data_IF_274925109262
#
_entry.id   IF_274925109262
#
_cell.length_a   1.000
_cell.length_b   1.000
_cell.length_c   1.000
_cell.angle_alpha   90.00
_cell.angle_beta   90.00
_cell.angle_gamma   90.00
#
_symmetry.space_group_name_H-M   'P 1'
#
loop_
_entity.id
_entity.type
_entity.pdbx_description
1 polymer ?
#
# COMPACT_ATOMS: atom_id res chain seq x y z
N UNK A 1 -13.38 -15.04 4.27
CA UNK A 1 -12.58 -15.06 3.11
C UNK A 1 -11.41 -14.53 3.22
N UNK A 2 -10.48 -14.30 2.88
CA UNK A 2 -8.85 -13.74 3.22
C UNK A 2 -9.12 -12.06 2.18
N UNK A 3 -8.48 -10.67 3.22
CA UNK A 3 -8.75 -9.84 2.91
C UNK A 3 -7.94 -9.67 1.17
N UNK A 4 -6.71 -10.50 1.08
CA UNK A 4 -6.06 -11.03 -0.39
C UNK A 4 -7.39 -10.82 -1.32
N UNK A 5 -7.78 -12.15 -1.00
CA UNK A 5 -8.99 -12.19 -2.43
C UNK A 5 -9.46 -11.46 -2.56
N UNK A 6 -10.28 -10.43 -1.63
CA UNK A 6 -11.52 -9.46 -1.85
C UNK A 6 -11.05 -8.45 -2.69
N UNK A 7 -9.10 -7.86 -2.42
CA UNK A 7 -8.36 -7.18 -3.35
C UNK A 7 -8.25 -7.52 -4.84
N UNK A 8 -7.95 -8.94 -4.85
CA UNK A 8 -8.01 -9.33 -6.37
C UNK A 8 -9.49 -9.36 -6.92
N UNK A 9 -10.24 -9.92 -6.49
CA UNK A 9 -11.36 -10.01 -6.95
C UNK A 9 -11.92 -8.49 -7.08
N UNK A 10 -11.84 -7.09 -6.63
CA UNK A 10 -12.02 -5.86 -6.80
C UNK A 10 -11.19 -5.08 -7.90
N UNK A 11 -10.04 -5.46 -8.27
CA UNK A 11 -8.87 -5.10 -8.94
C UNK A 11 -9.38 -5.83 -10.35
N UNK A 12 -9.65 -6.95 -10.51
CA UNK A 12 -10.50 -7.54 -11.74
C UNK A 12 -11.42 -7.35 -11.83
N UNK A 13 -12.24 -6.68 -11.44
CA UNK A 13 -13.42 -5.87 -11.98
C UNK A 13 -13.01 -4.65 -12.55
N UNK A 14 -12.21 -3.98 -11.80
CA UNK A 14 -11.56 -2.47 -12.08
C UNK A 14 -11.12 -2.62 -13.22
N UNK A 15 -10.30 -3.76 -13.68
CA UNK A 15 -9.12 -3.97 -14.86
C UNK A 15 -10.63 -4.45 -15.99
N UNK A 16 -11.04 -5.34 -15.69
CA UNK A 16 -12.20 -5.91 -16.74
C UNK A 16 -13.11 -5.22 -17.48
N UNK A 17 -13.33 -3.72 -16.24
CA UNK A 17 -14.01 -2.34 -17.02
C UNK A 17 -13.67 -1.88 -17.75
N UNK A 18 -11.78 -1.85 -17.65
CA UNK A 18 -11.26 -0.84 -19.06
C UNK A 18 -10.79 0.31 -18.11
N UNK A 19 -10.33 0.14 -16.62
CA UNK A 19 -9.73 1.09 -16.12
C UNK A 19 -8.20 0.74 -15.61
N UNK A 20 -7.11 1.94 -15.99
CA UNK A 20 -6.29 1.63 -15.07
C UNK A 20 -6.21 1.53 -13.18
N UNK A 21 -5.39 0.45 -13.17
CA UNK A 21 -5.79 0.11 -11.92
C UNK A 21 -4.32 -0.81 -11.34
N UNK A 22 -3.75 -0.45 -9.96
CA UNK A 22 -2.28 -0.90 -9.71
C UNK A 22 -2.76 -1.29 -8.29
N UNK A 23 -1.78 -1.92 -8.20
CA UNK A 23 -1.59 -2.94 -6.43
C UNK A 23 -0.46 -2.64 -6.25
N UNK A 24 -0.45 -2.33 -4.63
CA UNK A 24 0.62 -2.05 -3.48
C UNK A 24 0.47 -2.93 -2.67
N UNK A 25 1.77 -3.85 -2.46
CA UNK A 25 1.96 -4.86 -1.73
C UNK A 25 2.98 -4.90 -0.69
N UNK A 26 3.16 -4.84 0.72
CA UNK A 26 3.62 -4.77 1.19
C UNK A 26 5.06 -5.71 1.29
N UNK A 27 6.48 -5.51 1.00
CA UNK A 27 6.78 -6.30 0.48
C UNK A 27 8.14 -6.88 1.79
N UNK A 28 8.21 -6.17 2.61
CA UNK A 28 9.09 -5.64 4.31
C UNK A 28 8.26 -5.15 4.97
N UNK A 29 8.78 -6.24 6.39
CA UNK A 29 8.09 -5.19 7.64
C UNK A 29 9.63 -5.44 8.46
N UNK A 30 9.55 -4.48 9.39
CA UNK A 30 10.74 -4.56 10.44
C UNK A 30 9.79 -3.98 11.98
N UNK A 31 10.29 -4.23 13.08
CA UNK A 31 9.28 -3.62 14.48
C UNK A 31 8.18 -4.25 14.00
N UNK A 32 7.43 -3.20 14.62
CA UNK A 32 5.91 -3.66 15.22
C UNK A 32 5.01 -2.85 13.89
N UNK A 33 5.05 -3.50 12.77
CA UNK A 33 4.40 -2.85 11.67
C UNK A 33 2.78 -3.17 11.59
N UNK A 34 1.77 -2.26 11.38
CA UNK A 34 0.63 -2.75 11.34
C UNK A 34 -0.11 -3.82 10.55
N UNK A 35 0.88 -4.13 9.55
CA UNK A 35 0.17 -4.87 8.74
C UNK A 35 1.37 -5.71 8.11
N UNK A 36 1.19 -7.23 8.11
CA UNK A 36 2.28 -8.18 7.79
C UNK A 36 2.29 -7.91 6.25
N UNK A 37 3.52 -8.78 5.88
CA UNK A 37 4.15 -9.22 4.05
C UNK A 37 3.06 -9.57 3.61
N UNK A 38 3.10 -9.40 2.60
CA UNK A 38 1.86 -9.74 1.45
C UNK A 38 0.27 -8.91 1.69
N UNK A 39 0.07 -8.03 2.81
CA UNK A 39 -1.21 -6.95 2.46
C UNK A 39 -1.26 -6.28 1.73
N UNK A 40 -2.19 -6.09 1.09
CA UNK A 40 -2.61 -5.31 -0.48
C UNK A 40 -3.33 -4.18 -0.29
N UNK A 41 -3.32 -3.03 -1.12
CA UNK A 41 -4.03 -2.42 -1.50
C UNK A 41 -4.52 -2.13 -3.10
N UNK A 42 -5.27 -2.26 -3.78
CA UNK A 42 -5.75 -2.24 -4.98
C UNK A 42 -6.41 -0.65 -5.10
N UNK A 43 -6.00 0.07 -6.15
CA UNK A 43 -6.15 1.33 -6.44
C UNK A 43 -6.37 1.46 -7.44
N UNK A 44 -7.84 2.37 -8.16
CA UNK A 44 -8.27 2.51 -9.52
C UNK A 44 -7.80 4.11 -10.06
N UNK A 45 -7.95 4.56 -11.34
CA UNK A 45 -7.51 5.33 -11.90
C UNK A 45 -8.05 6.58 -11.03
N UNK A 46 -9.34 6.56 -10.20
CA UNK A 46 -10.07 7.64 -9.90
C UNK A 46 -9.53 7.40 -8.87
N UNK A 47 -8.98 6.79 -7.72
CA UNK A 47 -8.53 6.59 -6.41
C UNK A 47 -9.12 6.12 -5.96
N UNK A 48 -10.26 5.52 -6.08
CA UNK A 48 -10.73 4.25 -5.77
C UNK A 48 -9.87 3.37 -4.96
N UNK A 49 -10.01 2.99 -4.15
CA UNK A 49 -9.33 1.95 -3.27
C UNK A 49 -9.80 0.98 -2.45
N UNK A 50 -9.43 -0.81 -2.28
CA UNK A 50 -9.53 -1.63 -1.85
C UNK A 50 -8.60 -2.29 -0.67
N UNK A 51 -9.30 -2.69 0.62
CA UNK A 51 -8.15 -3.41 1.02
C UNK A 51 -6.95 -2.13 1.98
N UNK A 52 -6.10 -2.55 2.39
CA UNK A 52 -4.76 -1.79 3.28
C UNK A 52 -3.68 -2.51 3.44
N UNK A 53 -2.45 -1.31 3.66
CA UNK A 53 -1.14 -1.59 3.54
C UNK A 53 -0.74 -0.93 5.08
N UNK A 54 -1.78 -0.47 5.70
CA UNK A 54 -1.32 -0.32 7.19
C UNK A 54 -2.41 -0.03 8.21
N UNK A 55 -3.62 0.02 8.00
CA UNK A 55 -4.32 0.56 8.87
C UNK A 55 -5.28 1.85 8.65
N UNK A 56 -4.22 3.03 7.92
CA UNK A 56 -5.60 4.42 7.52
C UNK A 56 -3.83 5.52 7.01
N UNK A 57 -2.73 5.34 8.18
CA UNK A 57 -1.36 6.17 8.10
C UNK A 57 -1.07 6.58 7.17
N UNK A 58 -0.35 5.33 5.94
CA UNK A 58 0.30 5.73 4.84
C UNK A 58 -0.27 5.73 3.46
N UNK A 59 -1.77 5.15 3.78
CA UNK A 59 -2.62 4.89 2.52
C UNK A 59 -2.74 5.96 1.61
N UNK A 60 -2.79 7.26 1.82
CA UNK A 60 -3.00 8.59 0.84
C UNK A 60 -1.71 8.23 0.11
N UNK A 61 -0.72 8.30 1.05
CA UNK A 61 0.56 8.52 0.18
C UNK A 61 0.82 7.00 -0.89
N UNK A 62 0.58 6.26 -0.57
CA UNK A 62 0.44 4.46 -1.33
C UNK A 62 -0.75 4.72 -2.43
N UNK A 63 -1.58 5.38 -2.22
CA UNK A 63 -2.94 5.74 -3.56
C UNK A 63 -1.88 7.26 -4.80
N UNK A 64 -1.79 8.17 -3.94
CA UNK A 64 -0.73 9.11 -4.98
C UNK A 64 0.10 8.50 -5.98
N UNK A 65 1.19 7.20 -5.64
CA UNK A 65 2.10 6.88 -6.33
C UNK A 65 1.57 5.63 -6.95
N UNK A 66 0.41 5.18 -6.86
CA UNK A 66 -0.32 4.37 -7.39
C UNK A 66 -0.86 4.93 -8.58
N UNK A 67 -1.48 6.16 -8.64
CA UNK A 67 -2.03 6.82 -9.57
C UNK A 67 -1.09 7.30 -10.62
N UNK A 68 0.11 7.23 -10.13
CA UNK A 68 1.32 8.02 -10.90
C UNK A 68 2.06 6.62 -11.54
N UNK A 69 2.21 5.37 -11.02
CA UNK A 69 2.31 4.60 -11.92
C UNK A 69 1.23 4.10 -12.91
N UNK A 70 -0.09 4.29 -12.15
CA UNK A 70 -1.26 3.66 -13.48
C UNK A 70 -0.76 4.69 -14.73
N UNK A 71 -0.44 5.67 -14.27
CA UNK A 71 0.04 7.15 -15.75
C UNK A 71 1.12 6.33 -16.54
N UNK A 72 1.98 6.18 -15.87
CA UNK A 72 3.52 6.01 -16.21
C UNK A 72 3.77 4.97 -16.46
N UNK A 73 3.04 3.50 -16.05
CA UNK A 73 3.51 2.53 -16.25
C UNK A 73 4.75 1.49 -15.86
N UNK A 74 5.16 2.86 -14.79
CA UNK A 74 6.36 2.18 -13.97
C UNK A 74 6.24 2.10 -12.51
N UNK A 75 6.78 0.70 -12.18
CA UNK A 75 6.96 0.24 -10.76
C UNK A 75 7.07 1.43 -9.87
N UNK A 76 7.04 1.28 -8.19
CA UNK A 76 7.24 2.48 -7.30
C UNK A 76 7.77 1.41 -6.31
N UNK A 77 8.92 1.56 -5.66
CA UNK A 77 9.49 1.27 -4.13
C UNK A 77 8.84 2.37 -2.79
N UNK A 78 8.08 1.81 -1.63
CA UNK A 78 8.56 3.04 -1.26
C UNK A 78 8.57 2.61 0.44
N UNK A 79 9.36 3.60 0.74
CA UNK A 79 10.14 3.15 2.11
C UNK A 79 9.22 4.10 3.40
N UNK A 80 8.35 3.41 4.67
CA UNK A 80 7.65 4.11 5.40
C UNK A 80 8.52 3.60 6.48
N UNK A 81 9.06 4.61 7.47
CA UNK A 81 9.14 4.37 8.82
C UNK A 81 9.15 5.44 9.81
N UNK A 82 8.56 5.21 11.30
CA UNK A 82 8.84 6.07 12.19
C UNK A 82 9.73 6.54 12.29
N UNK A 83 10.62 7.21 12.15
CA UNK A 83 12.30 7.69 12.76
C UNK A 83 12.07 8.25 13.90
N UNK A 84 12.64 7.46 14.81
CA UNK A 84 12.58 8.09 16.45
C UNK A 84 13.86 9.60 16.82
N UNK A 85 13.26 10.45 16.17
CA UNK A 85 13.50 11.93 16.50
C UNK A 85 12.41 12.39 18.10
N UNK A 86 11.75 11.98 17.88
CA UNK A 86 10.64 12.29 19.04
C UNK A 86 9.97 11.39 20.04
N UNK A 87 10.83 10.19 19.45
CA UNK A 87 10.07 8.69 20.32
C UNK A 87 11.27 8.34 22.08
N UNK A 88 12.26 9.01 22.02
CA UNK A 88 13.53 8.55 22.84
C UNK A 88 12.65 8.73 24.15
N UNK A 89 12.22 9.99 24.33
CA UNK A 89 12.05 10.51 25.89
C UNK A 89 10.64 9.97 26.82
N UNK A 90 10.05 9.61 25.93
CA UNK A 90 8.72 9.48 26.85
C UNK A 90 7.98 7.90 26.66
N UNK A 91 8.68 6.86 26.09
CA UNK A 91 8.86 5.48 26.20
C UNK A 91 7.43 5.11 25.03
N UNK A 92 7.60 5.43 24.06
CA UNK A 92 6.35 5.20 23.08
C UNK A 92 6.69 5.12 22.18
N UNK A 93 6.86 3.80 21.40
CA UNK A 93 7.10 3.74 19.69
C UNK A 93 6.69 2.43 19.52
N UNK A 94 5.49 2.52 18.75
CA UNK A 94 5.58 1.88 17.35
C UNK A 94 6.61 2.11 16.67
N UNK A 95 7.81 1.45 16.76
CA UNK A 95 9.29 1.52 15.82
C UNK A 95 9.25 0.39 14.68
N UNK A 96 8.35 1.10 13.81
CA UNK A 96 7.73 -0.21 12.73
C UNK A 96 8.50 0.53 11.58
N UNK A 97 8.64 0.06 10.64
CA UNK A 97 9.24 0.20 9.12
C UNK A 97 8.32 -0.90 8.18
N UNK A 98 8.02 -0.22 7.01
CA UNK A 98 7.35 -1.50 5.96
C UNK A 98 7.67 -0.68 4.63
N UNK A 99 8.12 -1.61 3.44
CA UNK A 99 8.33 -1.03 2.31
C UNK A 99 7.10 -1.90 1.73
N UNK A 100 6.69 -0.58 0.71
CA UNK A 100 5.40 -1.21 -0.24
C UNK A 100 5.81 -0.80 -1.31
N UNK A 101 5.57 -2.06 -2.23
CA UNK A 101 5.95 -2.55 -3.65
C UNK A 101 4.76 -1.75 -4.37
N UNK A 102 4.61 -0.90 -5.43
CA UNK A 102 3.23 -0.73 -6.08
C UNK A 102 3.65 -0.96 -7.76
N UNK A 103 2.72 -1.46 -8.37
CA UNK A 103 2.79 -1.86 -9.49
C UNK A 103 1.43 -1.58 -10.49
N UNK A 104 1.46 -1.34 -11.46
CA UNK A 104 0.44 -1.53 -12.50
C UNK A 104 -0.39 -2.26 -12.96
N UNK A 105 -1.52 -2.94 -12.78
CA UNK A 105 -2.13 -3.96 -13.39
C UNK A 105 -1.84 -3.86 -14.94
N UNK A 106 -1.19 -4.95 -15.76
CA UNK A 106 -1.56 -4.33 -17.78
C UNK A 106 -2.65 -5.54 -18.23
#
# INVERSE_FOLDING_TARGET
>A
MSDALEVLDQVGKWKAGGKGVAIATVITTWGSSPRPVGSQLGVDETGAMVGSVSGGCIEGAVVKEALDAIKDGKPRLLDFGVTDEQAWDVGLACGGKVQVFVEKVS
#
